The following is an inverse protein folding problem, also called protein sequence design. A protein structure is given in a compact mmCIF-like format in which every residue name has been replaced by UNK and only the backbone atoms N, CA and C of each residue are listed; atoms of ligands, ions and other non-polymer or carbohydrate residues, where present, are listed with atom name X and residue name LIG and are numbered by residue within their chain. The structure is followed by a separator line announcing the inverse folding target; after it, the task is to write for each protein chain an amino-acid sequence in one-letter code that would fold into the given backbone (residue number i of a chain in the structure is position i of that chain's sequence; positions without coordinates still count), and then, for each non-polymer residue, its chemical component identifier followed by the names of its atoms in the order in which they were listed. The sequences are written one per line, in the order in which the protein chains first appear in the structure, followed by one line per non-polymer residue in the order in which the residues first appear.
data_IF_183894571221
#
_entry.id   IF_183894571221
#
_cell.length_a   1.000
_cell.length_b   1.000
_cell.length_c   1.000
_cell.angle_alpha   90.00
_cell.angle_beta   90.00
_cell.angle_gamma   90.00
#
_symmetry.space_group_name_H-M   'P 1'
#
loop_
_entity.id
_entity.type
_entity.pdbx_description
1 polymer ?
#
# COMPACT_ATOMS: atom_id res chain seq x y z
N UNK A 1 -43.27 18.35 -9.86
CA UNK A 1 -45.16 18.17 -9.84
C UNK A 1 -45.20 16.52 -9.29
N UNK A 2 -44.74 15.77 -8.90
CA UNK A 2 -45.04 14.78 -8.42
C UNK A 2 -44.78 14.74 -6.72
N UNK A 3 -44.23 15.13 -6.22
CA UNK A 3 -44.18 15.52 -4.70
C UNK A 3 -45.56 15.90 -4.20
N UNK A 4 -46.12 16.74 -5.29
CA UNK A 4 -47.21 17.55 -4.23
C UNK A 4 -48.22 16.63 -4.31
N UNK A 5 -48.64 15.89 -5.09
CA UNK A 5 -49.71 14.65 -5.41
C UNK A 5 -50.04 13.71 -4.02
N UNK A 6 -49.00 12.90 -4.36
CA UNK A 6 -48.71 12.04 -2.92
C UNK A 6 -49.16 12.53 -1.50
N UNK A 7 -48.47 13.62 -1.52
CA UNK A 7 -48.74 14.35 -0.07
C UNK A 7 -50.48 14.51 0.10
N UNK A 8 -50.95 15.12 -1.29
CA UNK A 8 -52.49 15.40 -1.02
C UNK A 8 -53.84 14.31 -0.98
N UNK A 9 -53.52 13.14 -1.31
CA UNK A 9 -53.95 12.12 -0.79
C UNK A 9 -54.06 11.48 0.65
N UNK A 10 -53.05 11.90 1.63
CA UNK A 10 -52.61 11.91 2.96
C UNK A 10 -53.36 12.35 3.84
N UNK A 11 -54.10 13.80 2.64
CA UNK A 11 -54.44 15.19 4.25
C UNK A 11 -55.65 15.73 4.04
N UNK A 12 -56.19 14.66 2.89
CA UNK A 12 -57.85 15.10 3.10
C UNK A 12 -58.85 13.99 3.81
N UNK A 13 -57.89 13.10 4.64
CA UNK A 13 -59.14 12.16 5.68
C UNK A 13 -58.12 12.34 6.73
N UNK A 14 -58.37 13.69 8.15
CA UNK A 14 -58.11 13.45 8.97
C UNK A 14 -59.80 13.77 9.80
N UNK A 15 -60.67 12.66 10.07
CA UNK A 15 -60.82 12.84 11.50
C UNK A 15 -61.43 11.37 11.57
N UNK A 16 -60.95 10.92 13.28
CA UNK A 16 -61.51 9.93 13.73
C UNK A 16 -60.58 8.15 13.35
N UNK A 17 -59.50 8.21 14.02
CA UNK A 17 -58.47 7.15 14.48
C UNK A 17 -58.61 6.57 13.22
N UNK A 18 -58.02 6.57 12.61
CA UNK A 18 -57.52 6.16 10.58
C UNK A 18 -56.73 5.08 10.94
N UNK A 19 -56.94 4.15 11.34
CA UNK A 19 -55.96 2.40 11.56
C UNK A 19 -56.00 2.64 9.73
N UNK A 20 -54.35 2.73 9.50
CA UNK A 20 -54.17 2.15 8.15
C UNK A 20 -55.28 0.97 8.19
N UNK A 21 -56.13 1.20 6.95
CA UNK A 21 -56.81 -0.27 6.88
C UNK A 21 -55.85 -1.37 5.99
N UNK A 22 -55.36 -1.80 6.39
CA UNK A 22 -54.58 -3.26 5.74
C UNK A 22 -54.62 -3.57 4.35
N UNK A 23 -56.08 -3.65 3.91
CA UNK A 23 -56.32 -3.97 2.93
C UNK A 23 -56.14 -3.01 1.44
N UNK A 24 -56.55 -1.37 1.71
CA UNK A 24 -56.14 -0.77 0.99
C UNK A 24 -54.91 -0.17 1.01
N UNK A 25 -54.50 -0.05 2.00
CA UNK A 25 -52.66 -0.43 1.58
C UNK A 25 -52.14 -1.60 0.66
N UNK A 26 -52.61 -2.78 0.93
CA UNK A 26 -52.31 -4.03 0.34
C UNK A 26 -52.52 -3.76 -1.03
N UNK A 27 -53.72 -3.30 -1.42
CA UNK A 27 -54.23 -3.15 -2.98
C UNK A 27 -53.24 -2.12 -3.86
N UNK A 28 -52.95 -1.27 -2.86
CA UNK A 28 -52.01 0.00 -3.55
C UNK A 28 -50.29 -0.35 -3.61
N UNK A 29 -49.77 -1.47 -2.49
CA UNK A 29 -48.36 -2.16 -2.84
C UNK A 29 -49.46 -3.31 -4.31
N UNK A 30 -49.81 -3.53 -4.41
CA UNK A 30 -50.51 -4.59 -5.33
C UNK A 30 -49.89 -4.10 -6.90
N UNK A 31 -50.87 -2.92 -6.75
CA UNK A 31 -50.75 -1.81 -7.88
C UNK A 31 -49.20 -0.98 -7.79
N UNK A 32 -48.73 -0.66 -7.21
CA UNK A 32 -47.04 -0.46 -7.50
C UNK A 32 -46.19 -1.95 -7.83
N UNK A 33 -46.57 -3.12 -7.76
CA UNK A 33 -45.72 -3.99 -7.52
C UNK A 33 -46.14 -4.66 -9.21
N UNK A 34 -47.13 -4.72 -9.60
CA UNK A 34 -47.33 -5.65 -11.33
C UNK A 34 -47.79 -4.54 -11.70
N UNK A 35 -48.31 -3.00 -11.94
CA UNK A 35 -48.49 -2.04 -12.73
C UNK A 35 -47.07 -0.84 -12.92
N UNK A 36 -46.58 -0.49 -11.61
CA UNK A 36 -45.56 0.56 -11.97
C UNK A 36 -44.29 -0.08 -11.79
N UNK A 37 -44.21 -1.16 -10.95
CA UNK A 37 -42.54 -1.86 -10.81
C UNK A 37 -42.61 -2.89 -12.28
N UNK A 38 -43.46 -3.73 -12.81
CA UNK A 38 -43.78 -4.31 -13.96
C UNK A 38 -43.00 -5.55 -13.10
N UNK A 39 -43.12 -6.66 -11.92
CA UNK A 39 -42.57 -7.35 -11.67
C UNK A 39 -42.96 -8.77 -12.25
N UNK A 40 -44.19 -8.66 -12.55
CA UNK A 40 -45.04 -9.15 -13.30
C UNK A 40 -44.61 -9.71 -14.65
N UNK A 41 -44.65 -8.31 -15.28
CA UNK A 41 -44.09 -8.33 -17.15
C UNK A 41 -42.36 -9.15 -16.95
N UNK A 42 -42.01 -8.58 -15.91
CA UNK A 42 -40.39 -9.30 -15.82
C UNK A 42 -40.24 -10.72 -16.06
N UNK A 43 -40.92 -11.11 -14.67
CA UNK A 43 -41.51 -12.57 -14.41
C UNK A 43 -41.59 -13.30 -15.73
N UNK A 44 -42.43 -12.70 -16.58
CA UNK A 44 -43.31 -13.61 -18.14
C UNK A 44 -42.01 -13.51 -18.96
N UNK A 45 -41.23 -12.55 -18.64
CA UNK A 45 -40.26 -12.26 -19.73
C UNK A 45 -38.91 -13.26 -19.31
N UNK A 46 -38.24 -13.90 -17.93
CA UNK A 46 -37.52 -14.82 -17.73
C UNK A 46 -38.65 -16.04 -17.76
N UNK A 47 -39.34 -16.39 -17.43
CA UNK A 47 -40.35 -17.24 -17.39
C UNK A 47 -40.26 -17.72 -18.99
N UNK A 48 -40.50 -17.26 -19.90
CA UNK A 48 -40.54 -17.23 -21.28
C UNK A 48 -39.19 -17.70 -22.30
N UNK A 49 -38.35 -17.40 -21.44
CA UNK A 49 -36.70 -16.88 -21.61
C UNK A 49 -36.09 -18.54 -21.65
N UNK A 50 -35.36 -18.97 -22.84
CA UNK A 50 -34.53 -20.14 -22.63
C UNK A 50 -33.03 -19.65 -21.39
N UNK A 51 -33.19 -20.32 -20.54
CA UNK A 51 -31.85 -20.12 -19.61
C UNK A 51 -30.89 -21.73 -19.94
N UNK A 52 -29.30 -21.82 -19.99
CA UNK A 52 -28.91 -22.65 -19.73
C UNK A 52 -28.70 -22.38 -17.67
N UNK A 53 -29.20 -23.33 -17.20
CA UNK A 53 -28.97 -23.08 -15.29
C UNK A 53 -27.61 -24.54 -15.68
N UNK A 54 -26.01 -23.51 -15.72
CA UNK A 54 -24.70 -24.36 -15.26
C UNK A 54 -24.54 -23.96 -13.76
N UNK A 55 -25.16 -25.15 -12.71
CA UNK A 55 -24.40 -25.38 -11.89
C UNK A 55 -22.90 -25.06 -11.56
N UNK A 56 -22.56 -24.05 -11.28
CA UNK A 56 -21.24 -23.79 -10.97
C UNK A 56 -20.64 -25.27 -9.59
N UNK A 57 -19.57 -25.76 -10.49
CA UNK A 57 -19.13 -26.16 -9.64
C UNK A 57 -17.68 -25.72 -8.74
N UNK A 58 -18.01 -25.02 -7.59
CA UNK A 58 -17.16 -24.62 -6.79
C UNK A 58 -15.92 -25.15 -6.39
N UNK A 59 -15.55 -26.32 -6.57
CA UNK A 59 -14.21 -27.00 -6.78
C UNK A 59 -13.24 -26.71 -7.66
N UNK A 60 -14.10 -26.73 -9.12
CA UNK A 60 -12.94 -26.34 -10.07
C UNK A 60 -13.00 -25.20 -10.13
N UNK A 61 -13.95 -24.32 -10.09
CA UNK A 61 -13.48 -22.40 -9.82
C UNK A 61 -12.26 -22.30 -9.15
N UNK A 62 -12.52 -23.13 -7.31
CA UNK A 62 -11.01 -22.81 -6.61
C UNK A 62 -10.03 -22.84 -7.30
N UNK A 63 -10.21 -24.24 -7.54
CA UNK A 63 -8.72 -24.91 -8.32
C UNK A 63 -7.98 -23.99 -9.32
N UNK A 64 -9.47 -23.04 -10.30
CA UNK A 64 -8.76 -22.63 -11.37
C UNK A 64 -8.11 -21.13 -11.18
N UNK A 65 -9.24 -20.23 -9.87
CA UNK A 65 -8.72 -19.28 -9.57
C UNK A 65 -7.57 -19.73 -8.85
N UNK A 66 -6.94 -20.73 -7.70
CA UNK A 66 -5.95 -20.86 -7.50
C UNK A 66 -4.63 -20.70 -8.49
N UNK A 67 -4.60 -21.04 -9.46
CA UNK A 67 -3.99 -21.33 -10.21
C UNK A 67 -3.70 -20.49 -11.37
N UNK A 68 -4.61 -19.24 -11.53
CA UNK A 68 -4.52 -18.09 -11.89
C UNK A 68 -3.88 -17.36 -10.77
N UNK A 69 -4.17 -17.27 -9.84
CA UNK A 69 -3.42 -16.33 -8.76
C UNK A 69 -1.98 -16.90 -8.46
N UNK A 70 -1.81 -18.01 -8.76
CA UNK A 70 -0.27 -18.83 -8.45
C UNK A 70 0.30 -18.25 -9.63
N UNK A 71 -0.15 -18.37 -10.75
CA UNK A 71 0.65 -17.96 -11.80
C UNK A 71 0.86 -16.59 -11.88
N UNK A 72 0.18 -15.40 -11.14
CA UNK A 72 0.17 -14.06 -11.46
C UNK A 72 1.68 -13.90 -10.41
N UNK A 73 1.02 -14.89 -9.03
CA UNK A 73 2.62 -14.31 -8.14
C UNK A 73 3.71 -14.89 -8.99
N UNK A 74 3.85 -15.70 -9.73
CA UNK A 74 4.94 -16.04 -10.25
C UNK A 74 5.86 -15.32 -11.24
N UNK A 75 4.47 -14.78 -12.07
CA UNK A 75 4.80 -14.32 -13.43
C UNK A 75 5.80 -12.57 -12.65
N UNK A 76 5.23 -12.17 -11.07
CA UNK A 76 5.56 -11.24 -10.87
C UNK A 76 6.95 -11.22 -9.77
N UNK A 77 7.45 -12.31 -9.24
CA UNK A 77 8.53 -12.98 -8.87
C UNK A 77 9.30 -13.01 -9.85
N UNK A 78 9.12 -13.60 -11.06
CA UNK A 78 10.23 -13.80 -12.07
C UNK A 78 10.55 -12.48 -12.42
N UNK A 79 9.97 -11.35 -13.05
CA UNK A 79 10.32 -9.98 -13.05
C UNK A 79 11.20 -9.19 -11.96
N UNK A 80 10.80 -10.12 -10.85
CA UNK A 80 11.40 -9.11 -9.62
C UNK A 80 12.98 -9.84 -9.39
N UNK A 81 12.95 -10.69 -9.76
CA UNK A 81 14.31 -11.67 -10.04
C UNK A 81 15.04 -11.39 -10.83
N UNK A 82 15.04 -11.21 -12.15
CA UNK A 82 15.18 -10.03 -13.32
C UNK A 82 16.00 -8.80 -12.80
N UNK A 83 15.10 -8.20 -12.01
CA UNK A 83 15.26 -6.88 -11.54
C UNK A 83 17.25 -7.11 -10.54
N UNK A 84 16.58 -7.74 -9.51
CA UNK A 84 17.87 -8.28 -8.57
C UNK A 84 18.80 -8.49 -9.39
N UNK A 85 18.77 -10.00 -9.91
CA UNK A 85 19.92 -10.07 -10.57
C UNK A 85 21.16 -8.90 -11.61
N UNK A 86 20.16 -8.66 -12.16
CA UNK A 86 20.62 -6.93 -12.69
C UNK A 86 21.41 -6.34 -11.96
N UNK A 87 20.64 -5.95 -11.00
CA UNK A 87 21.16 -4.49 -9.43
C UNK A 87 22.65 -5.50 -9.16
N UNK A 88 22.54 -6.22 -8.96
CA UNK A 88 23.70 -7.48 -8.33
C UNK A 88 24.84 -7.35 -9.32
N UNK A 89 24.30 -7.43 -10.27
CA UNK A 89 25.32 -7.66 -10.92
C UNK A 89 26.03 -6.04 -11.63
N UNK A 90 25.44 -5.06 -11.72
CA UNK A 90 25.62 -3.71 -11.53
C UNK A 90 26.36 -2.70 -10.62
N UNK A 91 26.53 -3.47 -9.41
CA UNK A 91 27.27 -3.42 -8.29
C UNK A 91 28.38 -4.08 -8.41
N UNK A 92 28.13 -5.22 -8.74
CA UNK A 92 29.57 -5.67 -8.65
C UNK A 92 30.44 -6.13 -9.64
N UNK A 93 30.13 -5.09 -10.83
CA UNK A 93 30.81 -4.66 -11.92
C UNK A 93 30.79 -3.12 -11.92
N UNK A 94 31.23 -2.45 -10.53
CA UNK A 94 31.05 -0.80 -10.74
C UNK A 94 30.19 -0.16 -11.68
N UNK A 95 29.06 -0.99 -12.62
CA UNK A 95 28.17 -0.11 -13.44
C UNK A 95 27.45 0.52 -13.32
N UNK A 96 27.83 1.32 -11.91
CA UNK A 96 27.38 2.32 -10.88
C UNK A 96 28.04 3.29 -11.21
N UNK A 97 27.09 4.75 -11.44
CA UNK A 97 27.45 6.14 -11.89
C UNK A 97 27.01 7.13 -10.84
N UNK A 98 28.75 8.07 -10.58
CA UNK A 98 28.51 9.11 -9.54
C UNK A 98 27.63 10.30 -9.69
N UNK A 99 26.58 10.16 -10.99
CA UNK A 99 26.27 11.55 -11.26
C UNK A 99 25.06 10.26 -12.03
N UNK A 100 23.70 11.45 -12.11
CA UNK A 100 22.09 10.99 -12.68
C UNK A 100 22.24 10.78 -13.87
N UNK A 101 22.23 9.58 -14.64
CA UNK A 101 22.26 9.60 -16.17
C UNK A 101 20.65 10.02 -16.21
N UNK A 102 19.19 10.00 -15.11
CA UNK A 102 18.05 9.94 -15.70
C UNK A 102 17.43 11.22 -14.43
N UNK A 103 16.37 11.97 -15.44
CA UNK A 103 15.89 13.15 -14.66
C UNK A 103 15.58 12.55 -13.27
N UNK A 104 14.96 13.19 -12.32
CA UNK A 104 13.72 13.41 -11.02
C UNK A 104 12.76 13.34 -11.63
N UNK A 105 11.60 12.52 -11.39
CA UNK A 105 10.73 12.32 -11.64
C UNK A 105 9.70 13.88 -11.41
N UNK A 106 9.99 14.96 -10.55
CA UNK A 106 9.42 15.93 -10.14
C UNK A 106 9.22 16.98 -11.57
N UNK A 107 10.40 16.65 -12.01
CA UNK A 107 11.01 17.20 -13.60
C UNK A 107 10.92 16.67 -14.77
N UNK A 108 9.82 15.85 -14.57
CA UNK A 108 9.48 15.39 -15.70
C UNK A 108 7.73 15.76 -16.03
N UNK A 109 7.53 15.92 -17.42
CA UNK A 109 6.13 15.82 -18.36
C UNK A 109 5.93 15.15 -19.25
N UNK A 110 5.36 13.30 -18.53
CA UNK A 110 5.11 12.89 -19.62
C UNK A 110 3.00 13.53 -20.26
N UNK A 111 3.04 12.98 -21.60
CA UNK A 111 2.41 13.67 -22.04
C UNK A 111 0.91 12.09 -22.68
N UNK A 112 1.41 11.13 -22.89
CA UNK A 112 0.97 10.31 -22.76
C UNK A 112 0.33 9.53 -21.81
N UNK A 113 -1.25 9.32 -22.02
CA UNK A 113 -1.87 8.36 -20.74
C UNK A 113 -2.21 6.88 -20.53
N UNK A 114 -1.34 6.07 -19.48
CA UNK A 114 -1.17 4.92 -19.44
C UNK A 114 -2.85 4.38 -18.59
N UNK A 115 -3.66 3.39 -18.96
CA UNK A 115 -4.99 2.90 -18.74
C UNK A 115 -4.80 2.48 -17.28
N UNK A 116 -3.01 1.74 -17.31
CA UNK A 116 -2.87 0.51 -16.44
C UNK A 116 -2.37 1.06 -14.89
N UNK A 117 -1.88 2.61 -15.13
CA UNK A 117 -1.08 2.95 -14.16
C UNK A 117 -1.86 3.59 -13.71
N UNK A 118 -3.35 4.37 -14.53
CA UNK A 118 -4.18 5.38 -14.18
C UNK A 118 -3.56 6.85 -13.97
N UNK A 119 -2.22 7.18 -14.94
CA UNK A 119 -1.72 8.72 -14.83
C UNK A 119 -0.73 8.77 -16.35
N UNK A 120 -0.38 9.71 -16.68
CA UNK A 120 0.59 9.82 -17.62
C UNK A 120 2.23 9.09 -17.67
N UNK A 121 2.69 8.87 -18.39
CA UNK A 121 3.76 7.73 -18.33
C UNK A 121 4.93 7.83 -19.31
N UNK A 122 6.35 7.84 -18.97
CA UNK A 122 7.24 7.52 -20.08
C UNK A 122 6.87 6.09 -20.02
N UNK A 123 7.25 5.64 -21.36
CA UNK A 123 7.30 3.92 -21.67
C UNK A 123 8.68 3.48 -21.88
N UNK A 124 9.73 4.44 -22.42
CA UNK A 124 10.85 4.37 -23.03
C UNK A 124 12.10 4.38 -21.85
N UNK A 125 11.95 4.72 -20.43
CA UNK A 125 12.82 5.49 -19.56
C UNK A 125 11.88 5.06 -18.26
N UNK A 126 12.99 5.21 -17.06
CA UNK A 126 12.71 5.47 -15.84
C UNK A 126 12.68 6.82 -15.10
N UNK A 127 12.55 7.35 -14.44
CA UNK A 127 12.71 8.54 -13.46
C UNK A 127 13.33 7.99 -11.88
N UNK A 128 14.00 9.35 -11.19
CA UNK A 128 14.34 8.38 -10.06
C UNK A 128 13.76 9.43 -8.92
N UNK A 129 13.70 9.20 -7.99
CA UNK A 129 13.01 9.87 -6.93
C UNK A 129 14.72 9.79 -5.82
N UNK A 130 14.43 10.86 -4.75
CA UNK A 130 15.95 11.21 -4.58
C UNK A 130 15.67 11.61 -2.77
N UNK A 131 16.07 10.95 -2.01
CA UNK A 131 15.68 11.01 -0.94
C UNK A 131 15.83 12.84 -0.21
N UNK A 132 15.01 13.50 0.68
CA UNK A 132 16.25 14.89 1.20
C UNK A 132 17.79 14.72 0.99
N UNK A 133 17.92 13.65 1.67
CA UNK A 133 19.28 13.39 2.29
C UNK A 133 19.79 12.24 1.83
N UNK A 134 20.71 12.86 0.38
CA UNK A 134 21.60 11.71 -0.18
C UNK A 134 22.49 12.13 -0.46
N UNK A 135 23.52 11.01 -0.33
CA UNK A 135 24.98 11.46 -0.21
C UNK A 135 25.34 12.26 -1.51
N UNK A 136 26.90 12.97 -1.77
CA UNK A 136 27.41 13.23 -2.98
C UNK A 136 28.05 12.25 -3.90
N UNK A 137 27.86 11.09 -3.07
CA UNK A 137 28.60 9.98 -3.55
C UNK A 137 27.57 8.70 -4.19
N UNK A 138 26.27 8.58 -4.14
CA UNK A 138 25.43 8.34 -4.27
C UNK A 138 25.39 7.30 -5.59
N UNK A 139 25.27 5.74 -6.06
CA UNK A 139 25.78 5.00 -6.80
C UNK A 139 24.29 5.01 -7.59
N UNK A 140 23.78 5.58 -8.96
CA UNK A 140 22.44 5.81 -9.89
C UNK A 140 23.18 4.34 -10.37
N UNK A 141 22.18 3.58 -10.99
CA UNK A 141 21.49 2.67 -11.56
C UNK A 141 21.29 2.87 -13.13
N UNK A 142 22.17 2.45 -14.29
CA UNK A 142 22.16 2.71 -15.82
C UNK A 142 21.10 2.05 -16.77
N UNK A 143 21.57 2.03 -18.07
CA UNK A 143 20.56 1.09 -18.87
C UNK A 143 20.35 0.02 -19.23
N UNK A 144 21.34 -0.67 -17.77
CA UNK A 144 21.17 -2.19 -17.99
C UNK A 144 19.85 -2.15 -17.33
N UNK A 145 19.48 -1.47 -16.06
CA UNK A 145 18.25 -1.84 -15.23
C UNK A 145 17.13 -0.92 -16.14
N UNK A 146 16.92 -0.54 -17.02
CA UNK A 146 15.79 0.16 -17.60
C UNK A 146 15.87 -0.99 -18.74
N UNK A 147 16.73 -1.52 -19.27
CA UNK A 147 16.36 -2.22 -20.27
C UNK A 147 15.13 -3.54 -19.65
N UNK A 148 16.04 -4.27 -18.23
CA UNK A 148 15.48 -5.32 -17.65
C UNK A 148 13.82 -4.59 -17.62
N UNK A 149 13.60 -3.55 -17.05
CA UNK A 149 12.25 -2.87 -16.62
C UNK A 149 11.32 -2.84 -17.77
N UNK A 150 12.02 -2.45 -18.44
CA UNK A 150 11.04 -2.32 -20.11
C UNK A 150 10.62 -3.99 -20.71
N UNK A 151 11.75 -4.98 -20.59
CA UNK A 151 11.46 -6.18 -20.89
C UNK A 151 10.48 -6.69 -20.05
N UNK A 152 10.36 -6.76 -19.10
CA UNK A 152 9.69 -7.04 -18.09
C UNK A 152 8.18 -6.90 -18.53
N UNK A 153 8.12 -5.94 -18.41
CA UNK A 153 6.37 -4.84 -18.95
C UNK A 153 5.95 -5.17 -20.31
N UNK A 154 7.07 -5.97 -21.03
CA UNK A 154 6.99 -6.53 -22.20
C UNK A 154 6.14 -7.68 -22.52
N UNK A 155 6.68 -8.91 -21.72
CA UNK A 155 6.87 -9.92 -21.38
C UNK A 155 5.27 -9.83 -20.77
N UNK A 156 4.72 -8.97 -19.36
CA UNK A 156 3.97 -9.19 -18.62
C UNK A 156 3.46 -7.85 -18.47
N UNK A 157 2.51 -8.01 -19.63
CA UNK A 157 1.64 -5.91 -19.96
C UNK A 157 0.72 -5.70 -18.66
N UNK A 158 0.71 -6.76 -17.49
CA UNK A 158 -0.19 -6.18 -16.59
C UNK A 158 0.54 -5.92 -15.40
N UNK A 159 2.11 -6.12 -15.29
CA UNK A 159 2.79 -5.75 -14.46
C UNK A 159 2.88 -4.47 -13.67
N UNK A 160 2.71 -3.79 -12.59
CA UNK A 160 2.30 -2.49 -12.31
C UNK A 160 4.15 -1.63 -12.28
N UNK A 161 3.60 -0.78 -11.60
CA UNK A 161 5.28 0.06 -11.03
C UNK A 161 6.24 -1.13 -10.66
N UNK A 162 7.68 -0.71 -11.32
CA UNK A 162 8.99 -1.58 -11.12
C UNK A 162 9.60 -0.56 -10.22
N UNK A 163 10.71 -0.85 -9.21
CA UNK A 163 11.10 0.29 -8.65
C UNK A 163 12.42 -0.86 -7.73
N UNK A 164 13.57 -0.15 -7.78
CA UNK A 164 14.59 -0.47 -6.64
C UNK A 164 14.89 0.70 -5.29
N UNK A 165 15.04 0.24 -4.40
CA UNK A 165 15.41 1.55 -3.52
C UNK A 165 17.11 1.08 -3.36
N UNK A 166 17.49 2.23 -3.82
CA UNK A 166 19.10 2.05 -3.12
C UNK A 166 19.35 2.26 -0.76
N UNK A 167 19.97 1.60 -0.88
CA UNK A 167 20.21 2.00 0.64
C UNK A 167 21.07 3.48 0.96
N UNK A 168 21.33 4.34 -0.47
CA UNK A 168 21.70 5.67 -0.39
C UNK A 168 20.49 6.40 -0.34
N UNK A 169 19.04 6.16 -0.76
CA UNK A 169 18.05 7.13 -0.71
C UNK A 169 18.05 7.46 -2.25
N UNK A 170 18.00 6.74 -3.29
CA UNK A 170 17.89 6.61 -4.74
C UNK A 170 17.10 5.70 -4.97
N UNK A 171 15.76 6.22 -5.58
CA UNK A 171 14.40 5.08 -6.13
C UNK A 171 14.46 5.37 -7.48
N UNK A 172 14.82 4.22 -8.61
CA UNK A 172 14.24 4.23 -9.95
C UNK A 172 13.10 3.84 -10.07
N UNK A 173 12.34 4.24 -10.70
CA UNK A 173 10.85 4.23 -10.64
C UNK A 173 10.23 3.70 -12.15
N UNK A 174 10.18 2.85 -12.84
CA UNK A 174 9.49 2.45 -14.11
C UNK A 174 7.70 2.08 -14.12
N UNK A 175 7.29 2.56 -14.91
CA UNK A 175 7.35 3.23 -15.90
C UNK A 175 7.56 5.26 -15.38
N UNK A 176 8.37 5.89 -16.14
CA UNK A 176 8.84 7.43 -15.88
C UNK A 176 7.47 7.86 -15.41
N UNK A 177 7.10 8.57 -14.40
CA UNK A 177 5.55 9.28 -14.09
C UNK A 177 6.09 10.34 -13.46
N UNK A 178 5.26 11.91 -13.38
CA UNK A 178 5.34 12.83 -12.89
C UNK A 178 4.95 12.75 -11.57
N UNK A 179 5.84 12.77 -10.51
CA UNK A 179 5.89 12.59 -8.82
C UNK A 179 5.28 14.36 -8.62
N UNK A 180 4.47 14.86 -7.59
CA UNK A 180 4.23 15.33 -7.40
C UNK A 180 5.41 16.64 -6.26
N UNK A 181 6.24 15.84 -5.63
CA UNK A 181 6.92 16.40 -4.78
C UNK A 181 8.42 15.93 -4.45
N UNK A 182 9.46 15.88 -4.88
CA UNK A 182 10.73 14.93 -4.56
C UNK A 182 11.27 15.19 -3.20
N UNK A 183 10.90 16.25 -2.46
CA UNK A 183 11.88 16.49 -0.96
C UNK A 183 11.01 15.05 -0.32
N UNK A 184 9.83 14.87 -0.46
CA UNK A 184 9.01 14.23 0.82
C UNK A 184 9.22 12.45 0.48
N UNK A 185 9.85 12.01 -0.04
CA UNK A 185 9.76 10.50 -0.10
C UNK A 185 11.22 10.10 -0.30
N UNK A 186 11.28 9.16 0.87
CA UNK A 186 12.32 8.63 1.09
C UNK A 186 12.11 7.36 1.06
N UNK A 187 12.70 6.04 0.31
CA UNK A 187 12.23 4.58 0.29
C UNK A 187 12.71 3.77 1.01
N UNK A 188 13.96 4.73 2.02
CA UNK A 188 14.44 3.65 3.42
C UNK A 188 13.52 3.42 4.26
N UNK A 189 12.81 4.31 4.72
CA UNK A 189 11.47 4.06 5.75
C UNK A 189 10.55 4.09 5.17
N UNK A 190 10.22 3.40 4.17
CA UNK A 190 8.86 2.71 4.00
C UNK A 190 8.59 1.35 3.60
N UNK A 191 7.34 1.34 4.31
CA UNK A 191 7.21 -0.42 4.90
C UNK A 191 7.75 -1.27 4.08
N UNK A 192 7.27 -1.62 2.84
CA UNK A 192 8.14 -2.62 1.25
C UNK A 192 9.78 -2.87 1.71
N UNK A 193 10.23 -1.37 2.03
CA UNK A 193 11.92 -1.38 1.92
C UNK A 193 12.00 -1.96 3.28
N UNK A 194 11.88 -1.59 4.19
CA UNK A 194 11.87 -2.16 5.75
C UNK A 194 11.75 -3.52 5.80
N UNK A 195 10.59 -3.85 5.06
CA UNK A 195 10.52 -5.42 5.53
C UNK A 195 11.37 -6.13 4.55
N UNK A 196 12.15 -5.92 3.78
CA UNK A 196 12.90 -6.10 2.48
C UNK A 196 14.41 -6.65 2.95
N UNK A 197 14.54 -5.36 3.60
CA UNK A 197 16.21 -5.52 4.38
C UNK A 197 16.38 -6.59 5.42
N UNK A 198 15.14 -6.53 6.20
CA UNK A 198 14.77 -7.22 7.82
C UNK A 198 13.60 -7.98 8.04
N UNK A 199 13.70 -8.78 7.71
CA UNK A 199 12.52 -10.17 6.89
C UNK A 199 12.23 -10.64 8.78
N UNK A 200 13.03 -10.66 9.31
CA UNK A 200 13.18 -11.19 10.15
C UNK A 200 12.52 -10.03 11.47
N UNK A 201 11.28 -10.30 12.55
CA UNK A 201 10.72 -9.82 13.34
C UNK A 201 11.43 -9.36 14.31
N UNK A 202 11.33 -8.41 14.81
CA UNK A 202 12.28 -7.39 15.78
C UNK A 202 11.28 -7.42 16.87
N UNK A 203 11.86 -7.39 18.38
CA UNK A 203 11.34 -6.78 19.52
C UNK A 203 11.78 -5.68 20.05
N UNK A 204 11.17 -4.53 20.13
CA UNK A 204 11.73 -3.37 20.62
C UNK A 204 11.58 -2.69 21.93
N UNK A 205 12.17 -2.28 22.41
CA UNK A 205 12.22 -1.33 23.42
C UNK A 205 12.46 0.20 23.21
N UNK A 206 11.83 1.15 23.51
CA UNK A 206 11.85 2.32 23.26
C UNK A 206 12.30 2.67 24.77
N UNK A 207 13.71 3.79 25.08
CA UNK A 207 13.57 4.50 26.17
C UNK A 207 13.83 5.61 25.70
N UNK A 208 13.06 6.82 26.83
CA UNK A 208 13.50 7.82 26.37
C UNK A 208 14.01 8.71 27.47
N UNK A 209 15.14 9.43 27.54
CA UNK A 209 15.39 10.16 28.95
C UNK A 209 14.40 11.89 28.96
N UNK A 210 14.00 11.53 30.25
CA UNK A 210 13.38 12.54 30.81
C UNK A 210 13.87 13.22 32.04
N UNK A 211 15.53 13.56 31.88
CA UNK A 211 16.12 14.29 33.01
C UNK A 211 15.86 16.17 32.43
N UNK A 212 16.40 17.03 33.42
CA UNK A 212 16.25 18.07 33.23
C UNK A 212 16.76 18.42 32.10
N UNK A 213 17.81 18.29 31.21
CA UNK A 213 18.53 18.82 29.90
C UNK A 213 17.41 18.53 29.10
N UNK A 214 16.51 17.42 29.11
CA UNK A 214 15.59 17.16 27.54
C UNK A 214 14.53 18.37 27.63
N UNK A 215 14.78 19.49 29.00
CA UNK A 215 13.79 20.81 28.52
C UNK A 215 14.71 21.43 27.68
N UNK A 216 15.99 21.73 27.21
CA UNK A 216 16.33 22.40 26.22
C UNK A 216 15.98 22.42 25.21
N UNK A 217 15.78 23.56 24.57
CA UNK A 217 15.43 24.14 23.52
C UNK A 217 16.22 23.95 22.28
N UNK A 218 16.07 23.13 20.95
CA UNK A 218 16.78 23.51 19.97
C UNK A 218 15.44 23.95 18.90
N UNK A 219 16.08 25.37 18.54
CA UNK A 219 15.05 26.00 17.23
C UNK A 219 14.00 25.94 17.45
N UNK A 220 12.94 25.34 17.60
CA UNK A 220 11.39 26.16 18.06
C UNK A 220 10.53 24.74 18.66
N UNK A 221 11.30 23.61 19.44
CA UNK A 221 10.98 22.27 19.72
C UNK A 221 11.67 21.75 21.20
N UNK A 222 11.54 21.79 22.40
CA UNK A 222 11.85 20.82 23.02
C UNK A 222 12.58 19.57 22.73
N UNK A 223 13.89 18.67 23.63
CA UNK A 223 14.74 17.88 23.45
C UNK A 223 13.71 16.64 23.16
N UNK A 224 12.63 17.03 24.39
CA UNK A 224 12.21 15.96 24.34
C UNK A 224 10.91 15.97 23.38
N UNK A 225 10.38 16.90 22.86
CA UNK A 225 9.56 16.89 22.16
C UNK A 225 10.05 16.10 20.54
N UNK A 226 11.21 16.25 20.06
CA UNK A 226 12.38 15.94 19.39
C UNK A 226 12.42 14.12 19.32
N UNK A 227 12.52 13.64 20.73
CA UNK A 227 12.73 12.84 21.36
C UNK A 227 11.31 12.24 21.12
N UNK A 228 10.15 12.42 21.11
CA UNK A 228 8.77 11.34 21.16
C UNK A 228 8.92 11.39 19.77
N UNK A 229 8.83 12.55 18.70
CA UNK A 229 8.52 12.54 17.45
C UNK A 229 9.42 11.44 16.36
N UNK A 230 10.82 11.24 17.03
CA UNK A 230 11.89 10.17 16.57
C UNK A 230 11.42 8.98 17.35
N UNK A 231 11.15 8.98 18.53
CA UNK A 231 10.14 7.34 18.63
C UNK A 231 9.22 6.77 18.05
N UNK A 232 8.30 7.97 18.17
CA UNK A 232 6.88 8.14 16.77
C UNK A 232 7.32 7.49 15.98
N UNK A 233 8.54 8.25 14.88
CA UNK A 233 9.06 7.45 13.94
C UNK A 233 9.52 6.44 13.62
N UNK A 234 10.17 5.86 14.72
CA UNK A 234 10.54 4.41 14.49
C UNK A 234 9.23 3.36 14.75
N UNK A 235 8.57 3.70 15.54
CA UNK A 235 7.09 2.82 15.60
C UNK A 235 6.20 2.82 14.04
N UNK A 236 6.48 4.10 13.28
CA UNK A 236 5.65 4.35 12.53
C UNK A 236 6.63 3.40 11.13
N UNK A 237 7.53 2.83 11.46
CA UNK A 237 8.54 2.49 10.82
C UNK A 237 8.61 0.60 10.92
N UNK A 238 8.00 0.09 12.30
CA UNK A 238 7.64 -1.72 12.52
C UNK A 238 6.49 -1.86 11.68
N UNK A 239 6.76 -3.15 11.30
CA UNK A 239 5.98 -4.00 10.46
C UNK A 239 4.80 -4.78 11.27
N UNK A 240 4.08 -5.57 10.24
CA UNK A 240 3.33 -6.06 11.03
C UNK A 240 3.89 -7.54 12.20
N UNK A 241 4.78 -8.12 12.26
CA UNK A 241 5.40 -8.97 12.62
C UNK A 241 6.50 -8.36 14.11
N UNK A 242 6.73 -6.72 13.76
CA UNK A 242 7.95 -6.30 14.88
C UNK A 242 6.70 -6.17 15.85
N UNK A 243 7.06 -6.10 17.29
CA UNK A 243 6.65 -5.79 18.76
C UNK A 243 7.23 -5.00 19.31
N UNK A 244 6.70 -3.83 19.81
CA UNK A 244 6.96 -2.87 20.77
C UNK A 244 5.78 -2.68 21.99
N UNK A 245 6.11 -2.62 22.77
CA UNK A 245 5.50 -2.72 24.65
C UNK A 245 4.52 -1.26 24.37
N UNK A 246 3.21 -1.04 24.67
CA UNK A 246 2.55 -0.12 24.25
C UNK A 246 2.32 0.62 25.89
N UNK A 247 3.49 -0.21 26.82
CA UNK A 247 3.16 0.45 28.13
C UNK A 247 3.40 1.97 28.99
N UNK A 248 2.49 2.39 29.21
CA UNK A 248 2.64 3.68 29.82
C UNK A 248 3.83 3.97 30.89
N UNK A 249 4.05 2.86 31.63
CA UNK A 249 4.64 2.25 32.54
C UNK A 249 6.68 2.48 32.53
N UNK A 250 6.77 3.60 33.16
CA UNK A 250 8.35 3.71 33.29
C UNK A 250 9.24 2.61 33.81
N UNK A 251 9.78 2.12 32.94
CA UNK A 251 10.06 0.50 33.48
C UNK A 251 11.16 0.98 34.60
N UNK A 252 10.71 -0.05 35.76
CA UNK A 252 11.84 0.33 37.13
C UNK A 252 13.25 0.39 36.98
N UNK A 253 13.59 1.65 37.58
CA UNK A 253 15.69 1.56 37.73
C UNK A 253 16.09 0.08 37.65
N UNK A 254 15.33 -0.91 38.26
CA UNK A 254 15.92 -2.09 38.54
C UNK A 254 16.29 -2.97 37.97
N UNK A 255 16.20 -2.68 36.46
CA UNK A 255 16.11 -3.67 35.16
C UNK A 255 16.98 -3.02 34.47
N UNK A 256 17.93 -2.32 34.72
CA UNK A 256 18.54 -1.03 33.69
C UNK A 256 20.39 -1.22 34.75
N UNK A 257 20.37 -2.50 35.34
CA UNK A 257 21.60 -2.87 35.89
C UNK A 257 22.24 -3.70 34.77
N UNK A 258 23.67 -3.67 35.31
CA UNK A 258 23.82 -4.95 34.36
C UNK A 258 23.87 -5.96 35.15
N UNK A 259 23.31 -6.68 34.61
CA UNK A 259 23.75 -8.70 35.29
C UNK A 259 25.67 -8.78 34.93
N UNK A 260 26.16 -8.53 35.77
CA UNK A 260 27.58 -8.78 35.66
C UNK A 260 27.24 -10.15 34.76
N UNK A 261 28.14 -10.32 33.38
CA UNK A 261 28.08 -11.63 32.38
C UNK A 261 29.05 -12.46 33.56
N UNK A 262 29.05 -12.93 34.55
CA UNK A 262 29.09 -13.57 35.10
C UNK A 262 30.73 -14.85 33.76
N UNK A 263 31.62 -14.21 33.84
CA UNK A 263 32.56 -15.57 32.90
C UNK A 263 32.60 -16.72 33.22
N UNK A 264 32.40 -17.26 32.67
CA UNK A 264 32.75 -19.15 33.12
C UNK A 264 34.10 -19.03 32.55
N UNK A 265 34.87 -19.04 33.74
CA UNK A 265 36.39 -19.78 33.41
C UNK A 265 36.26 -21.52 33.32
N UNK A 266 36.24 -21.57 32.11
CA UNK A 266 36.03 -22.71 31.16
C UNK A 266 37.90 -22.84 31.33
N UNK A 267 38.68 -23.82 32.64
CA UNK A 267 40.09 -24.06 32.91
C UNK A 267 39.96 -25.44 31.30
N UNK A 268 41.15 -25.46 30.62
CA UNK A 268 41.69 -26.31 29.27
C UNK A 268 42.84 -26.42 30.56
N UNK A 269 42.93 -28.13 31.41
CA UNK A 269 44.66 -28.41 31.48
C UNK A 269 44.30 -29.17 30.32
N UNK A 270 45.86 -29.64 29.79
CA UNK A 270 45.87 -30.80 28.85
C UNK A 270 45.84 -30.60 27.68
#
# INVERSE_FOLDING_TARGET
MLRVFVFLILLNKSRTDAFLEPVALSNVLAELKDEVLGVKRMQTFFDNSKFVYEKVDGKREIDLLSNLLRQRFHDNIFALEQIKTTVENAYSNQQVYSSPIYPECCNINPTETDYRFKTKVFRDRFCELRAKYVSKGAKHLSKSLKETMINNLNKNPDLKWQYFGSQEGILPVYPAFKFPSCDSYDNRVRPWYVEGIAPEPKDIVLIIDKSGSMEDIIGNKTLIEIAVSSAVSVLNSLNSNDRAPTTNEVMPPEVLTPRRVQTRSTDLHQ
#
